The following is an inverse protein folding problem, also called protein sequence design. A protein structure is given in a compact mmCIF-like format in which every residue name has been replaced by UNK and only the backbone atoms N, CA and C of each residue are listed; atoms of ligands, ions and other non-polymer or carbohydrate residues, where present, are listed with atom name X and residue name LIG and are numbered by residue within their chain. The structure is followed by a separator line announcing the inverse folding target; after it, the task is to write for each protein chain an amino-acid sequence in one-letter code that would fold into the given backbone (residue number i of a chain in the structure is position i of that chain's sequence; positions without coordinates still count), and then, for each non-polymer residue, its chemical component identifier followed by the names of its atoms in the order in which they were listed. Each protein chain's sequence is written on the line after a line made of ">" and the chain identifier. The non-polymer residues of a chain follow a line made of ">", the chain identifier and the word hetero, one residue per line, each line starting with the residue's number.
data_IF_618478913077
#
_entry.id   IF_618478913077
#
_cell.length_a   1.000
_cell.length_b   1.000
_cell.length_c   1.000
_cell.angle_alpha   90.00
_cell.angle_beta   90.00
_cell.angle_gamma   90.00
#
_symmetry.space_group_name_H-M   'P 1'
#
loop_
_entity.id
_entity.type
_entity.pdbx_description
1 polymer ?
#
# COMPACT_ATOMS: atom_id res chain seq x y z
N UNK A 1 8.52 30.63 15.56
CA UNK A 1 7.47 29.75 15.41
C UNK A 1 7.44 28.58 15.84
N UNK A 2 7.02 28.17 16.66
CA UNK A 2 6.97 26.92 17.02
C UNK A 2 5.95 25.82 15.96
N UNK A 3 5.94 24.90 15.01
CA UNK A 3 5.29 24.73 14.12
C UNK A 3 4.38 23.01 14.90
N UNK A 4 3.31 22.92 15.49
CA UNK A 4 2.72 22.17 15.87
C UNK A 4 2.89 20.60 15.56
N UNK A 5 3.08 19.93 15.44
CA UNK A 5 3.34 18.34 15.12
C UNK A 5 1.89 17.57 16.12
N UNK A 6 0.90 18.07 15.28
CA UNK A 6 0.08 17.09 15.84
C UNK A 6 0.16 15.78 15.42
N UNK A 7 0.62 15.35 16.41
CA UNK A 7 0.94 13.57 16.45
C UNK A 7 -0.46 13.09 16.49
N UNK A 8 -1.33 12.78 16.14
CA UNK A 8 -3.07 12.15 16.29
C UNK A 8 -2.63 10.54 16.49
N UNK A 9 -2.36 10.41 18.31
CA UNK A 9 -2.56 9.22 18.77
C UNK A 9 -1.38 8.16 18.28
N UNK A 10 -0.19 7.72 18.15
CA UNK A 10 0.21 6.21 18.17
C UNK A 10 -0.15 6.05 19.27
N UNK A 11 -1.43 4.85 19.22
CA UNK A 11 -2.07 4.18 20.76
C UNK A 11 -1.48 2.77 20.04
N UNK A 12 -0.59 2.31 20.88
CA UNK A 12 -0.18 1.05 20.54
C UNK A 12 -1.36 0.21 21.51
N UNK A 13 -1.84 0.02 21.22
CA UNK A 13 -2.73 -1.17 21.72
C UNK A 13 -2.42 -2.37 20.69
N UNK A 14 -1.80 -3.80 21.74
CA UNK A 14 -1.83 -5.09 20.92
C UNK A 14 -2.67 -5.43 20.15
N UNK A 15 -3.12 -5.29 19.25
CA UNK A 15 -3.88 -6.19 18.01
C UNK A 15 -4.00 -4.81 16.84
N UNK A 16 -3.73 -3.64 16.54
CA UNK A 16 -3.63 -2.54 15.74
C UNK A 16 -2.65 -1.89 15.08
N UNK A 17 -2.27 -2.30 13.87
CA UNK A 17 -0.89 -1.88 12.85
C UNK A 17 -1.74 -0.66 12.63
N UNK A 18 -1.34 0.68 13.08
CA UNK A 18 -1.89 1.85 12.79
C UNK A 18 -0.44 2.68 11.78
N UNK A 19 -1.39 2.64 10.80
CA UNK A 19 -0.37 3.30 9.52
C UNK A 19 -0.32 4.84 9.86
N UNK A 20 0.64 5.18 10.45
CA UNK A 20 1.15 6.62 10.37
C UNK A 20 1.80 7.20 9.29
N UNK A 21 0.68 8.06 8.81
CA UNK A 21 0.36 8.84 7.84
C UNK A 21 1.05 10.05 8.38
N UNK A 22 2.24 10.47 7.85
CA UNK A 22 2.83 11.70 8.21
C UNK A 22 2.39 12.64 7.07
N UNK A 23 1.53 13.63 7.29
CA UNK A 23 0.82 14.32 6.38
C UNK A 23 1.72 16.07 5.88
N UNK A 24 2.63 15.94 5.30
CA UNK A 24 3.66 16.46 4.71
C UNK A 24 3.07 17.09 3.80
N UNK A 25 3.22 17.83 3.11
CA UNK A 25 2.83 18.82 1.61
C UNK A 25 4.17 17.85 0.98
N UNK A 26 4.32 16.76 0.97
CA UNK A 26 5.45 15.90 0.00
C UNK A 26 4.21 15.59 -1.21
N UNK A 27 3.55 16.16 -1.84
CA UNK A 27 2.33 15.62 -2.91
C UNK A 27 3.49 15.49 -4.18
N UNK A 28 4.28 15.61 -4.09
CA UNK A 28 5.24 14.90 -5.70
C UNK A 28 7.05 14.24 -5.27
N UNK A 29 7.01 13.73 -4.19
CA UNK A 29 8.32 13.68 -3.23
C UNK A 29 9.39 12.32 -4.66
N UNK A 30 8.18 11.73 -4.92
CA UNK A 30 9.62 10.67 -5.66
C UNK A 30 10.08 11.22 -7.18
N UNK A 31 8.92 12.14 -7.78
CA UNK A 31 9.35 12.60 -8.66
C UNK A 31 10.07 13.84 -8.75
N UNK A 32 10.12 15.10 -7.73
CA UNK A 32 11.40 15.89 -7.34
C UNK A 32 12.71 14.90 -7.40
N UNK A 33 12.60 13.78 -6.35
CA UNK A 33 13.88 13.07 -5.99
C UNK A 33 14.67 12.40 -7.27
N UNK A 34 13.97 11.77 -8.39
CA UNK A 34 14.11 11.40 -9.43
C UNK A 34 14.28 12.35 -10.86
N UNK A 35 13.44 13.50 -11.02
CA UNK A 35 13.52 14.48 -12.00
C UNK A 35 13.97 15.21 -11.82
N UNK A 36 14.48 15.96 -10.38
CA UNK A 36 14.50 16.99 -9.93
C UNK A 36 16.14 16.96 -9.34
N UNK A 37 16.41 15.85 -8.81
CA UNK A 37 17.40 15.52 -7.99
C UNK A 37 16.88 16.17 -6.66
N UNK A 38 16.08 16.87 -5.98
CA UNK A 38 15.70 17.53 -4.96
C UNK A 38 15.48 16.86 -3.72
N UNK A 39 16.48 16.36 -2.77
CA UNK A 39 16.24 15.50 -1.54
C UNK A 39 15.64 16.72 -0.47
N UNK A 40 15.02 17.54 -0.39
CA UNK A 40 14.61 18.32 0.85
C UNK A 40 13.72 17.25 1.68
N UNK A 41 12.84 16.66 0.70
CA UNK A 41 11.98 15.92 1.52
C UNK A 41 12.55 14.53 2.15
N UNK A 42 14.20 14.02 1.85
CA UNK A 42 14.54 12.58 2.49
C UNK A 42 14.96 13.75 3.91
N UNK A 43 15.35 15.16 4.18
CA UNK A 43 15.75 15.62 5.45
C UNK A 43 14.28 15.61 6.12
N UNK A 44 13.11 15.90 5.65
CA UNK A 44 12.59 16.36 6.45
C UNK A 44 11.96 14.87 7.25
N UNK A 45 11.95 13.36 6.77
CA UNK A 45 12.01 12.22 6.58
C UNK A 45 12.75 12.02 7.81
N UNK A 46 14.15 12.27 7.58
CA UNK A 46 15.33 12.08 8.83
C UNK A 46 15.16 12.46 9.74
N UNK A 47 14.69 13.96 9.69
CA UNK A 47 14.15 14.89 11.15
C UNK A 47 13.08 14.36 11.88
N UNK A 48 11.59 13.74 11.13
CA UNK A 48 10.73 12.90 11.44
C UNK A 48 11.16 11.71 12.07
N UNK A 49 12.06 10.95 11.71
CA UNK A 49 12.63 9.47 12.55
C UNK A 49 13.47 9.99 13.82
N UNK A 50 14.08 11.15 13.58
CA UNK A 50 14.97 11.44 14.90
C UNK A 50 13.54 11.80 15.68
N UNK A 51 12.52 12.30 15.58
CA UNK A 51 11.56 12.82 16.15
C UNK A 51 10.95 11.59 17.28
N UNK A 52 10.84 10.78 16.33
CA UNK A 52 10.29 9.55 16.96
C UNK A 52 11.21 8.55 17.66
N UNK A 53 12.74 8.93 17.46
CA UNK A 53 13.76 8.15 18.12
C UNK A 53 13.50 9.30 19.53
N UNK A 54 13.25 10.04 19.54
CA UNK A 54 13.22 11.37 21.06
C UNK A 54 12.85 10.87 21.81
N UNK A 55 11.28 10.42 21.15
CA UNK A 55 9.85 10.00 21.89
C UNK A 55 10.07 8.56 22.70
N UNK A 56 10.46 7.77 21.88
CA UNK A 56 10.45 6.25 21.81
C UNK A 56 11.73 5.22 22.03
N UNK A 57 12.79 6.15 22.27
CA UNK A 57 13.99 5.74 22.31
C UNK A 57 14.50 5.25 20.81
N UNK A 58 16.12 4.99 20.71
CA UNK A 58 16.84 5.13 19.75
C UNK A 58 16.65 3.44 19.23
N UNK A 59 16.46 3.67 17.84
CA UNK A 59 15.83 2.47 16.86
C UNK A 59 17.29 1.86 16.59
N UNK A 60 17.50 0.39 16.99
CA UNK A 60 19.28 0.06 16.90
C UNK A 60 19.87 -0.38 15.59
N UNK A 61 18.74 -0.97 15.39
CA UNK A 61 19.10 -1.90 13.68
C UNK A 61 18.30 -0.95 12.61
N UNK A 62 19.49 -0.49 11.85
CA UNK A 62 18.71 0.66 10.11
C UNK A 62 19.07 -0.49 9.18
N UNK A 63 17.82 -0.86 8.34
CA UNK A 63 17.82 -1.64 6.96
C UNK A 63 17.28 -0.68 6.06
N UNK A 64 18.02 -1.38 4.52
CA UNK A 64 17.03 -0.26 3.77
C UNK A 64 17.77 -0.75 2.33
N UNK A 65 16.93 -0.60 0.96
CA UNK A 65 17.19 -0.63 -0.01
C UNK A 65 16.85 0.40 -0.27
N UNK A 66 18.00 1.11 -1.53
CA UNK A 66 17.91 2.09 -2.49
C UNK A 66 18.34 3.17 -2.20
N UNK A 67 18.44 4.39 -3.16
CA UNK A 67 19.54 5.55 -3.17
C UNK A 67 18.99 6.73 -2.10
N UNK A 68 17.46 6.54 -1.38
CA UNK A 68 16.62 7.60 -0.81
C UNK A 68 16.90 7.06 0.65
N UNK A 69 16.79 5.74 0.68
CA UNK A 69 16.94 4.95 2.04
C UNK A 69 18.85 5.29 2.23
N UNK A 70 19.91 5.03 1.33
CA UNK A 70 21.24 5.04 1.79
C UNK A 70 21.00 6.69 2.54
N UNK A 71 20.76 7.82 1.64
CA UNK A 71 20.59 8.90 2.18
C UNK A 71 20.02 9.46 3.74
N UNK A 72 18.67 9.01 3.66
CA UNK A 72 18.16 8.93 4.96
C UNK A 72 18.92 8.48 5.90
N UNK A 73 19.50 7.06 5.72
CA UNK A 73 20.30 7.08 7.05
C UNK A 73 21.37 7.58 7.11
N UNK A 74 22.21 8.19 6.56
CA UNK A 74 23.33 8.59 6.21
C UNK A 74 22.62 10.10 7.22
N UNK A 75 21.48 10.80 6.96
CA UNK A 75 21.58 11.55 7.45
C UNK A 75 21.04 11.35 9.04
N UNK A 76 20.27 10.60 9.20
CA UNK A 76 20.20 9.61 10.54
C UNK A 76 21.63 10.01 11.50
N UNK A 77 22.57 9.37 10.84
CA UNK A 77 23.27 9.28 11.41
C UNK A 77 24.31 10.61 11.53
N UNK A 78 24.82 11.29 11.02
CA UNK A 78 24.92 12.79 11.06
C UNK A 78 24.17 13.89 12.00
N UNK A 79 22.90 13.80 12.02
CA UNK A 79 21.77 14.15 13.16
C UNK A 79 22.10 13.15 14.33
N UNK A 80 22.64 12.22 14.47
CA UNK A 80 22.59 11.81 15.95
C UNK A 80 24.39 12.35 16.74
N UNK A 81 24.84 12.01 15.30
CA UNK A 81 26.25 12.97 16.10
C UNK A 81 26.47 14.28 16.37
N UNK A 82 25.85 14.98 15.68
CA UNK A 82 25.14 16.72 15.96
C UNK A 82 24.66 16.52 17.33
N UNK A 83 23.49 15.78 17.87
CA UNK A 83 22.92 15.64 19.01
C UNK A 83 24.00 15.22 20.08
N UNK A 84 24.99 14.31 19.95
CA UNK A 84 25.96 14.18 20.79
C UNK A 84 25.10 13.14 22.36
N UNK A 85 25.76 13.90 23.34
CA UNK A 85 25.17 12.97 24.49
C UNK A 85 24.19 13.39 25.05
N UNK A 86 23.13 14.24 24.84
CA UNK A 86 22.02 14.70 24.83
C UNK A 86 20.93 13.45 24.68
N UNK A 87 21.16 12.00 24.66
CA UNK A 87 20.31 11.27 24.13
C UNK A 87 19.96 10.62 25.33
N UNK A 88 18.32 10.04 24.90
CA UNK A 88 17.20 9.89 25.86
C UNK A 88 17.67 8.31 26.23
N UNK A 89 17.82 8.52 27.88
CA UNK A 89 17.78 7.29 28.64
C UNK A 89 16.29 6.47 28.32
N UNK A 90 15.66 6.58 26.92
CA UNK A 90 14.49 5.58 26.93
C UNK A 90 14.56 4.49 26.35
N UNK A 91 14.30 3.83 26.57
CA UNK A 91 14.70 2.22 26.33
C UNK A 91 13.75 2.24 24.97
N UNK A 92 14.29 1.28 23.89
CA UNK A 92 13.77 1.28 22.63
C UNK A 92 12.78 0.69 22.73
N UNK A 93 11.27 1.29 21.98
CA UNK A 93 10.08 0.42 21.70
C UNK A 93 10.15 -0.24 20.63
N UNK A 94 11.24 0.72 19.91
CA UNK A 94 11.11 -0.15 18.21
C UNK A 94 12.65 -0.68 18.05
N UNK A 95 12.42 -2.13 17.77
CA UNK A 95 13.74 -2.70 17.56
C UNK A 95 14.38 -2.90 15.74
N UNK A 96 13.62 -2.34 14.96
CA UNK A 96 14.24 -1.91 13.74
C UNK A 96 13.89 -1.15 12.93
N UNK A 97 14.43 -0.59 12.01
CA UNK A 97 13.44 0.72 11.09
C UNK A 97 13.92 -0.04 9.35
N UNK A 98 13.19 -0.35 8.68
CA UNK A 98 13.33 -0.86 7.13
C UNK A 98 13.06 0.54 6.33
N UNK A 99 14.12 0.87 5.62
CA UNK A 99 14.05 1.91 4.71
C UNK A 99 13.54 1.39 3.21
N UNK A 100 12.73 1.42 2.79
CA UNK A 100 12.46 1.40 1.34
C UNK A 100 12.64 2.52 0.37
N UNK A 101 13.25 2.51 -0.78
CA UNK A 101 12.92 3.70 -1.44
C UNK A 101 12.32 2.90 -2.60
N UNK A 102 10.76 3.82 -3.13
CA UNK A 102 10.16 3.22 -4.28
C UNK A 102 10.81 3.23 -5.65
N UNK A 103 12.00 3.53 -6.05
CA UNK A 103 12.81 3.03 -6.99
C UNK A 103 13.38 1.47 -6.96
N UNK A 104 13.19 0.61 -6.07
CA UNK A 104 13.35 -0.82 -5.85
C UNK A 104 12.24 -1.48 -6.28
N UNK A 105 11.25 -1.42 -6.33
CA UNK A 105 10.08 -1.61 -6.77
C UNK A 105 8.67 -0.79 -7.44
N UNK A 106 8.93 -0.70 -8.73
CA UNK A 106 8.28 0.61 -9.70
C UNK A 106 7.19 -0.79 -9.99
N UNK A 107 6.95 -1.81 -9.93
CA UNK A 107 5.99 -2.65 -10.92
C UNK A 107 4.77 -2.60 -9.64
N UNK A 108 5.05 -2.75 -8.41
CA UNK A 108 3.94 -2.75 -7.19
C UNK A 108 2.58 -1.69 -7.40
N UNK A 109 3.15 -0.53 -7.55
CA UNK A 109 1.89 0.29 -8.13
C UNK A 109 1.36 0.57 -8.78
N UNK A 110 1.90 -0.16 -10.07
CA UNK A 110 1.26 -0.13 -11.29
C UNK A 110 0.40 -0.97 -11.66
N UNK A 111 0.44 -2.01 -10.53
CA UNK A 111 -0.11 -3.46 -10.71
C UNK A 111 -1.89 -2.63 -9.70
N UNK A 112 -2.85 -3.09 -10.29
CA UNK A 112 -4.04 -3.00 -9.74
C UNK A 112 -4.71 -3.82 -8.24
N UNK A 113 -4.47 -2.83 -7.76
CA UNK A 113 -4.78 -2.84 -6.44
C UNK A 113 -6.63 -4.34 -6.29
N UNK A 114 -6.25 -5.08 -5.68
CA UNK A 114 -7.51 -6.12 -5.29
C UNK A 114 -8.35 -6.42 -3.95
N UNK A 115 -7.41 -5.84 -2.97
CA UNK A 115 -8.19 -5.71 -2.14
C UNK A 115 -9.04 -4.50 -1.61
N UNK A 116 -9.80 -4.71 -0.68
CA UNK A 116 -11.78 -3.67 -0.75
C UNK A 116 -11.00 -1.73 -0.59
N UNK A 117 -10.29 -2.07 0.38
CA UNK A 117 -9.44 -0.64 0.31
C UNK A 117 -8.84 -0.04 -0.73
N UNK A 118 -7.91 -1.29 -1.24
CA UNK A 118 -6.99 -0.90 -2.63
C UNK A 118 -7.99 -0.66 -3.90
N UNK A 119 -9.24 -0.89 -4.06
CA UNK A 119 -10.08 -1.32 -4.95
C UNK A 119 -10.97 -0.06 -4.86
N UNK A 120 -11.48 1.04 -3.55
CA UNK A 120 -12.30 1.98 -3.50
C UNK A 120 -11.21 3.08 -3.87
N UNK A 121 -9.89 3.19 -3.55
CA UNK A 121 -8.43 4.01 -3.56
C UNK A 121 -8.29 3.70 -5.51
N UNK A 122 -8.42 2.86 -6.34
CA UNK A 122 -8.31 2.25 -7.83
C UNK A 122 -9.63 3.30 -8.48
N UNK A 123 -10.68 3.23 -8.12
CA UNK A 123 -11.76 3.43 -8.82
C UNK A 123 -12.29 5.70 -8.29
N UNK A 124 -11.71 5.28 -6.78
CA UNK A 124 -12.80 6.65 -6.53
C UNK A 124 -11.58 7.96 -5.72
N UNK A 125 -10.45 7.24 -5.02
CA UNK A 125 -9.19 7.76 -4.78
C UNK A 125 -10.03 7.92 -3.14
N UNK A 126 -8.75 7.78 -1.96
CA UNK A 126 -9.38 7.92 -1.00
C UNK A 126 -8.07 9.19 -0.47
N UNK A 127 -8.45 10.09 -0.01
CA UNK A 127 -7.89 11.26 0.27
C UNK A 127 -8.14 11.57 2.06
N UNK A 128 -7.21 11.90 2.93
CA UNK A 128 -7.09 12.05 4.38
C UNK A 128 -8.08 10.79 4.81
N UNK A 129 -8.35 9.86 4.83
CA UNK A 129 -9.12 8.96 5.24
C UNK A 129 -10.39 8.79 4.51
N UNK A 130 -10.56 9.70 3.67
CA UNK A 130 -12.50 10.20 3.11
C UNK A 130 -12.19 10.07 1.68
N UNK A 131 -13.48 9.49 1.18
CA UNK A 131 -13.41 8.86 -0.27
C UNK A 131 -14.99 9.65 -0.50
N UNK A 132 -14.74 10.13 -2.06
CA UNK A 132 -16.21 10.90 -2.55
C UNK A 132 -16.79 9.61 -3.77
N UNK A 133 -18.26 9.57 -2.95
CA UNK A 133 -18.93 8.47 -3.45
C UNK A 133 -19.93 8.81 -4.74
N UNK A 134 -20.70 8.07 -5.33
CA UNK A 134 -21.84 8.84 -6.12
C UNK A 134 -23.09 8.42 -5.20
N UNK A 135 -23.86 9.55 -4.72
CA UNK A 135 -24.96 9.64 -3.88
C UNK A 135 -25.93 8.53 -3.90
N UNK A 136 -26.59 8.13 -5.05
CA UNK A 136 -27.31 7.14 -5.78
C UNK A 136 -27.32 5.56 -4.87
N UNK A 137 -26.43 5.27 -4.37
CA UNK A 137 -26.09 4.14 -4.04
C UNK A 137 -26.77 4.00 -2.36
N UNK A 138 -26.96 5.49 -1.83
CA UNK A 138 -26.92 5.52 -0.76
C UNK A 138 -28.27 6.23 -0.36
N UNK A 139 -29.27 6.56 -1.15
CA UNK A 139 -30.66 7.25 -0.68
C UNK A 139 -31.40 5.55 -0.51
N UNK A 140 -32.30 5.99 0.64
CA UNK A 140 -33.44 4.72 0.93
C UNK A 140 -34.05 4.64 -0.31
N UNK A 141 -34.32 3.26 -0.70
CA UNK A 141 -35.36 2.90 -1.59
C UNK A 141 -36.81 2.85 -0.83
N UNK A 142 -37.37 4.33 -1.08
CA UNK A 142 -38.39 4.38 -0.50
C UNK A 142 -39.65 3.63 -1.57
N UNK A 143 -40.19 3.06 -1.45
CA UNK A 143 -41.08 2.40 -2.05
C UNK A 143 -42.28 2.87 -2.68
N UNK A 144 -42.57 3.77 -3.97
CA UNK A 144 -43.70 4.66 -4.27
C UNK A 144 -43.84 5.81 -4.36
N UNK A 145 -42.92 6.71 -4.55
CA UNK A 145 -42.75 7.92 -4.48
C UNK A 145 -42.21 8.10 -5.81
N UNK A 146 -42.28 9.30 -6.37
CA UNK A 146 -42.27 9.65 -7.66
C UNK A 146 -40.33 10.27 -7.73
N UNK A 147 -40.17 10.62 -8.83
CA UNK A 147 -38.95 10.75 -8.95
C UNK A 147 -38.06 11.75 -8.08
N UNK A 148 -37.60 11.11 -6.99
CA UNK A 148 -36.71 12.04 -6.00
C UNK A 148 -35.54 12.75 -6.35
N UNK A 149 -35.72 14.05 -6.32
CA UNK A 149 -34.40 14.86 -6.92
C UNK A 149 -33.06 14.51 -6.15
N UNK A 150 -32.24 13.58 -7.25
CA UNK A 150 -30.76 12.81 -6.74
C UNK A 150 -30.34 14.20 -6.39
N UNK A 151 -29.33 13.71 -5.05
CA UNK A 151 -28.91 14.94 -4.68
C UNK A 151 -27.64 14.98 -5.29
N UNK A 152 -26.86 16.44 -6.15
CA UNK A 152 -25.93 16.46 -7.24
C UNK A 152 -24.71 16.32 -6.17
N UNK A 153 -24.24 16.57 -4.80
CA UNK A 153 -23.07 16.53 -4.45
C UNK A 153 -22.84 15.09 -4.15
N UNK A 154 -21.50 14.60 -4.50
CA UNK A 154 -20.81 13.72 -3.99
C UNK A 154 -20.91 13.26 -2.21
N UNK A 155 -21.52 11.93 -1.75
CA UNK A 155 -21.42 11.49 -0.86
C UNK A 155 -19.86 11.46 0.21
N UNK A 156 -19.77 12.00 0.97
CA UNK A 156 -18.51 12.07 1.45
C UNK A 156 -18.26 10.88 2.82
N UNK A 157 -17.50 9.92 2.78
CA UNK A 157 -17.36 8.78 3.87
C UNK A 157 -16.02 9.24 4.20
N UNK A 158 -15.88 8.95 5.84
CA UNK A 158 -14.52 8.33 6.17
C UNK A 158 -14.90 6.88 6.16
N UNK A 159 -13.07 6.41 5.95
CA UNK A 159 -12.82 5.26 6.57
C UNK A 159 -12.10 4.62 7.70
N UNK A 160 -12.61 4.27 8.43
CA UNK A 160 -11.91 4.78 10.17
C UNK A 160 -11.50 3.14 10.25
N UNK A 161 -10.59 3.13 10.72
CA UNK A 161 -10.16 1.57 11.87
C UNK A 161 -10.34 1.52 12.89
N UNK A 162 -11.81 2.91 13.66
CA UNK A 162 -11.73 2.33 14.67
C UNK A 162 -13.83 1.56 14.04
N UNK A 163 -13.69 1.80 13.26
CA UNK A 163 -15.27 0.87 12.73
C UNK A 163 -14.83 -0.68 12.53
N UNK A 164 -15.83 -1.19 13.21
CA UNK A 164 -15.03 -2.58 13.45
C UNK A 164 -15.67 -3.60 11.86
N UNK A 165 -16.43 -3.38 11.20
CA UNK A 165 -16.47 -3.85 10.30
C UNK A 165 -15.79 -3.18 9.02
N UNK A 166 -14.87 -1.87 8.87
CA UNK A 166 -14.24 -1.88 7.95
C UNK A 166 -12.80 -2.31 8.17
N UNK A 167 -12.67 -2.26 9.54
CA UNK A 167 -11.51 -3.07 9.86
C UNK A 167 -11.21 -4.73 9.77
N UNK A 168 -12.85 -5.19 9.48
CA UNK A 168 -12.68 -6.64 9.43
C UNK A 168 -12.28 -6.75 7.66
N UNK A 169 -12.79 -5.35 6.89
CA UNK A 169 -12.76 -6.28 5.59
C UNK A 169 -12.11 -5.59 4.67
N UNK A 170 -11.53 -4.46 5.38
CA UNK A 170 -10.35 -3.46 4.35
C UNK A 170 -9.01 -4.19 3.46
N UNK A 171 -8.48 -5.04 4.33
CA UNK A 171 -7.62 -5.78 3.85
C UNK A 171 -7.63 -6.61 3.17
N UNK A 172 -9.09 -7.85 3.14
CA UNK A 172 -9.70 -8.40 2.04
C UNK A 172 -9.14 -8.62 0.89
N UNK A 173 -9.29 -9.80 0.17
CA UNK A 173 -9.34 -9.49 -1.52
C UNK A 173 -11.03 -9.21 -1.81
N UNK A 174 -11.28 -8.36 -2.97
CA UNK A 174 -12.83 -7.93 -2.90
C UNK A 174 -13.53 -9.59 -2.98
N UNK A 175 -13.22 -10.49 -3.94
CA UNK A 175 -13.86 -11.63 -3.60
C UNK A 175 -14.18 -12.46 -2.60
N UNK A 176 -13.41 -12.22 -1.22
CA UNK A 176 -14.14 -12.64 -0.40
C UNK A 176 -15.04 -11.75 0.54
N UNK A 177 -15.01 -10.23 0.10
CA UNK A 177 -15.84 -9.25 0.61
C UNK A 177 -17.47 -9.38 0.81
N UNK A 178 -17.72 -10.18 0.22
CA UNK A 178 -19.38 -10.34 0.01
C UNK A 178 -19.82 -11.50 0.94
N UNK A 179 -18.70 -12.35 1.20
CA UNK A 179 -19.13 -13.24 2.03
C UNK A 179 -19.21 -13.05 3.70
N UNK A 180 -17.99 -12.23 3.95
CA UNK A 180 -17.93 -11.28 5.00
C UNK A 180 -19.55 -10.50 5.52
N UNK A 181 -19.72 -9.80 4.53
CA UNK A 181 -21.20 -8.88 4.41
C UNK A 181 -22.23 -9.61 4.47
N UNK A 182 -22.36 -11.00 3.79
CA UNK A 182 -23.60 -11.99 4.26
C UNK A 182 -23.54 -12.17 5.77
N UNK A 183 -22.27 -12.94 6.02
CA UNK A 183 -22.01 -13.69 7.41
C UNK A 183 -22.45 -12.10 8.58
N UNK A 184 -22.00 -11.19 8.63
CA UNK A 184 -22.44 -10.16 9.60
C UNK A 184 -23.84 -9.80 9.15
N UNK A 185 -24.68 -9.85 8.19
CA UNK A 185 -26.18 -9.62 8.03
C UNK A 185 -26.91 -11.13 8.51
N UNK A 186 -26.58 -12.06 8.59
CA UNK A 186 -27.11 -13.26 9.12
C UNK A 186 -26.92 -12.87 10.66
N UNK A 187 -25.94 -12.28 11.41
CA UNK A 187 -25.56 -12.12 12.71
C UNK A 187 -26.32 -11.24 13.17
N UNK A 188 -26.51 -10.13 12.63
CA UNK A 188 -27.54 -8.80 12.64
C UNK A 188 -28.55 -9.25 12.83
N UNK A 189 -29.33 -10.14 12.10
CA UNK A 189 -30.92 -10.58 11.75
C UNK A 189 -30.50 -11.47 12.96
N UNK A 190 -30.05 -12.54 13.13
CA UNK A 190 -30.19 -13.61 14.42
C UNK A 190 -30.69 -12.69 15.52
N UNK A 191 -29.36 -11.34 16.20
CA UNK A 191 -29.83 -10.91 17.26
C UNK A 191 -30.55 -10.04 16.89
N UNK A 192 -31.48 -9.73 16.02
CA UNK A 192 -32.72 -8.86 16.06
C UNK A 192 -34.17 -10.05 16.44
N UNK A 193 -33.95 -11.42 15.70
CA UNK A 193 -34.83 -12.49 16.06
C UNK A 193 -34.57 -12.99 17.41
N UNK A 194 -33.31 -12.45 18.08
CA UNK A 194 -33.90 -12.90 19.51
C UNK A 194 -34.58 -12.06 20.08
N UNK A 195 -35.21 -10.87 20.08
CA UNK A 195 -35.65 -10.23 20.20
C UNK A 195 -37.09 -10.67 20.58
N UNK A 196 -37.64 -11.31 19.52
CA UNK A 196 -39.29 -12.29 19.73
C UNK A 196 -39.42 -13.22 20.63
N UNK A 197 -38.11 -13.62 21.01
CA UNK A 197 -37.71 -15.15 22.10
C UNK A 197 -37.99 -14.44 23.60
N UNK A 198 -37.24 -13.22 23.66
CA UNK A 198 -37.14 -12.72 25.55
C UNK A 198 -38.59 -12.65 25.59
N UNK A 199 -38.71 -13.31 26.96
CA UNK A 199 -39.87 -13.45 27.51
C UNK A 199 -40.27 -13.02 28.90
N UNK A 200 -38.92 -12.27 29.44
CA UNK A 200 -38.32 -11.49 30.95
C UNK A 200 -38.32 -10.32 30.75
N UNK A 201 -38.56 -9.24 31.74
CA UNK A 201 -38.44 -7.51 31.70
C UNK A 201 -36.94 -7.36 31.66
N UNK A 202 -36.56 -8.29 32.08
CA UNK A 202 -34.77 -7.98 32.25
C UNK A 202 -34.23 -8.56 31.33
N UNK A 203 -34.65 -9.64 30.39
CA UNK A 203 -33.83 -9.58 28.66
C UNK A 203 -34.12 -8.68 27.81
N UNK A 204 -35.81 -8.09 27.88
CA UNK A 204 -35.88 -6.75 27.23
C UNK A 204 -35.28 -5.48 27.63
N UNK A 205 -34.63 -5.29 28.54
CA UNK A 205 -34.12 -4.22 29.30
C UNK A 205 -32.47 -4.24 28.49
N UNK A 206 -32.01 -5.40 28.58
CA UNK A 206 -30.55 -5.89 28.21
C UNK A 206 -30.65 -5.83 26.54
N UNK A 207 -31.90 -6.11 26.06
CA UNK A 207 -31.67 -5.79 24.43
C UNK A 207 -31.90 -4.17 24.39
N UNK A 208 -32.82 -3.59 24.94
CA UNK A 208 -32.65 -2.27 24.55
C UNK A 208 -31.47 -1.54 25.00
N UNK A 209 -30.82 -2.09 25.60
CA UNK A 209 -29.35 -1.17 26.03
C UNK A 209 -28.16 -1.54 24.61
N UNK A 210 -28.41 -2.65 23.96
CA UNK A 210 -27.95 -3.14 22.73
C UNK A 210 -28.09 -2.71 21.43
N UNK A 211 -29.34 -2.12 21.39
CA UNK A 211 -29.69 -1.78 20.43
C UNK A 211 -28.91 -0.23 19.37
N UNK A 212 -28.76 0.59 20.66
CA UNK A 212 -28.13 1.36 19.43
C UNK A 212 -26.95 0.88 18.70
N UNK A 213 -25.85 0.65 19.59
CA UNK A 213 -24.98 -0.53 19.08
C UNK A 213 -24.97 -1.06 17.64
N UNK A 214 -25.93 -2.12 18.14
CA UNK A 214 -27.17 -2.77 16.85
C UNK A 214 -27.33 -1.83 15.66
N UNK A 215 -27.95 -0.72 15.75
CA UNK A 215 -28.29 0.15 14.87
C UNK A 215 -27.11 0.71 14.35
N UNK A 216 -26.23 1.06 14.66
CA UNK A 216 -24.60 1.74 13.94
C UNK A 216 -24.02 0.53 12.97
N UNK A 217 -24.04 -0.93 13.81
CA UNK A 217 -23.26 -1.78 13.08
C UNK A 217 -24.51 -2.03 11.58
N UNK A 218 -25.29 -1.91 11.86
CA UNK A 218 -26.44 -1.85 10.61
C UNK A 218 -26.59 -1.14 9.57
N UNK A 219 -26.12 0.12 9.99
CA UNK A 219 -25.98 1.47 9.11
C UNK A 219 -24.37 0.98 8.33
N UNK A 220 -23.84 0.96 9.20
CA UNK A 220 -22.90 0.48 8.86
C UNK A 220 -22.46 -0.62 7.75
N UNK A 221 -23.24 -1.71 7.93
CA UNK A 221 -23.30 -2.72 6.99
C UNK A 221 -24.11 -2.73 5.75
N UNK A 222 -25.06 -1.30 6.05
CA UNK A 222 -25.56 -0.77 4.66
C UNK A 222 -24.78 -0.02 3.96
N UNK A 223 -23.69 0.88 4.44
CA UNK A 223 -22.76 1.50 3.92
C UNK A 223 -21.89 0.88 3.08
N UNK A 224 -21.45 -0.48 3.94
CA UNK A 224 -20.03 -0.94 3.30
C UNK A 224 -20.71 -1.80 1.81
N UNK A 225 -22.38 -2.52 2.04
CA UNK A 225 -22.44 -2.97 0.81
C UNK A 225 -22.94 -2.45 -0.49
N UNK A 226 -22.99 -0.80 0.16
CA UNK A 226 -23.41 0.09 -1.28
C UNK A 226 -22.12 0.45 -1.70
N UNK A 227 -20.99 0.44 -1.26
CA UNK A 227 -19.59 0.47 -1.65
C UNK A 227 -19.50 -0.63 -2.46
N UNK A 228 -19.57 -2.21 -1.85
CA UNK A 228 -19.29 -2.97 -2.28
C UNK A 228 -19.38 -3.23 -3.51
N UNK A 229 -21.03 -2.93 -3.96
CA UNK A 229 -22.04 -2.99 -5.54
C UNK A 229 -21.43 -1.81 -5.80
N UNK A 230 -21.16 -1.01 -5.92
CA UNK A 230 -20.05 0.21 -6.80
C UNK A 230 -18.72 -0.55 -7.19
N UNK A 231 -18.08 -0.66 -6.26
CA UNK A 231 -16.88 -1.60 -6.97
C UNK A 231 -17.47 -2.57 -7.79
N UNK A 232 -18.10 -3.65 -7.60
CA UNK A 232 -18.61 -4.79 -8.23
C UNK A 232 -19.15 -4.20 -9.67
N UNK A 233 -19.81 -2.92 -10.17
CA UNK A 233 -20.39 -2.37 -11.12
C UNK A 233 -18.98 -2.09 -11.80
N UNK A 234 -18.27 -1.29 -11.34
CA UNK A 234 -16.70 -1.08 -11.63
C UNK A 234 -15.66 -2.66 -12.35
N UNK A 235 -15.86 -3.26 -11.49
CA UNK A 235 -15.15 -4.49 -11.32
C UNK A 235 -15.79 -5.25 -12.44
N UNK A 236 -16.87 -5.83 -13.53
CA UNK A 236 -17.37 -6.31 -14.04
C UNK A 236 -17.52 -5.62 -15.40
N UNK A 237 -17.32 -4.52 -15.54
CA UNK A 237 -16.72 -4.31 -16.38
C UNK A 237 -15.97 -4.84 -17.64
N UNK A 238 -16.20 -4.91 -18.95
CA UNK A 238 -15.09 -5.87 -19.52
C UNK A 238 -13.94 -4.93 -20.06
N UNK A 239 -13.84 -3.90 -19.64
CA UNK A 239 -12.49 -2.94 -20.04
C UNK A 239 -11.72 -3.08 -18.72
N UNK A 240 -12.15 -3.32 -17.28
CA UNK A 240 -11.99 -3.88 -16.28
C UNK A 240 -10.76 -5.22 -16.48
N UNK A 241 -12.12 -5.90 -17.08
CA UNK A 241 -11.33 -7.20 -16.80
C UNK A 241 -10.68 -7.46 -17.84
N UNK A 242 -10.46 -6.83 -19.41
CA UNK A 242 -9.55 -7.24 -20.10
C UNK A 242 -8.06 -6.56 -19.85
N UNK A 243 -7.78 -5.23 -19.28
CA UNK A 243 -7.15 -4.65 -18.68
C UNK A 243 -6.15 -5.22 -17.26
N UNK A 244 -7.28 -5.90 -16.38
CA UNK A 244 -6.18 -6.62 -15.69
C UNK A 244 -5.86 -8.01 -16.19
N UNK A 245 -6.64 -8.79 -17.20
CA UNK A 245 -6.09 -10.13 -17.95
C UNK A 245 -4.41 -9.52 -18.66
N UNK A 246 -4.71 -8.30 -19.06
CA UNK A 246 -3.21 -7.89 -19.49
C UNK A 246 -2.02 -7.70 -18.88
N UNK A 247 -2.66 -7.26 -17.58
CA UNK A 247 -1.37 -7.07 -16.35
C UNK A 247 -0.73 -8.50 -15.41
N UNK A 248 -1.59 -9.02 -15.75
CA UNK A 248 -1.45 -10.58 -15.04
C UNK A 248 -1.01 -11.28 -16.31
N UNK A 249 -0.69 -10.99 -17.37
CA UNK A 249 0.17 -11.70 -18.54
C UNK A 249 1.40 -11.11 -18.32
N UNK A 250 1.61 -9.74 -18.45
CA UNK A 250 2.96 -9.28 -17.90
C UNK A 250 3.72 -9.72 -16.97
N UNK A 251 2.82 -9.70 -15.75
CA UNK A 251 3.28 -10.32 -14.39
C UNK A 251 3.99 -11.78 -14.60
N UNK A 252 3.07 -12.41 -15.08
CA UNK A 252 3.29 -13.93 -15.27
C UNK A 252 4.79 -13.93 -16.36
N UNK A 253 4.47 -12.86 -17.43
CA UNK A 253 5.96 -13.21 -18.08
C UNK A 253 5.41 -13.80 -19.68
N UNK A 254 3.98 -14.19 -19.36
CA UNK A 254 3.70 -14.96 -21.02
C UNK A 254 3.96 -14.09 -22.01
N UNK A 255 3.97 -14.24 -22.97
CA UNK A 255 4.37 -13.76 -24.63
C UNK A 255 3.76 -12.15 -24.47
N UNK A 256 4.46 -11.16 -24.11
CA UNK A 256 4.79 -10.01 -24.35
C UNK A 256 4.46 -9.50 -25.46
N UNK A 257 4.25 -10.02 -26.83
CA UNK A 257 4.25 -9.44 -28.03
C UNK A 257 2.70 -9.59 -28.10
N UNK A 258 2.31 -10.36 -27.71
CA UNK A 258 0.40 -10.87 -28.31
C UNK A 258 0.02 -9.66 -27.60
N UNK A 259 0.39 -8.91 -26.31
CA UNK A 259 -0.30 -8.14 -25.30
C UNK A 259 0.19 -6.82 -26.08
N UNK A 260 1.11 -6.15 -26.90
CA UNK A 260 0.73 -5.48 -27.44
C UNK A 260 0.02 -5.01 -28.66
N UNK A 261 -1.11 -5.50 -29.37
CA UNK A 261 -2.23 -4.98 -29.86
C UNK A 261 -3.08 -4.52 -28.79
N UNK A 262 -3.07 -5.06 -27.43
CA UNK A 262 -4.24 -4.61 -26.61
C UNK A 262 -4.32 -2.79 -26.46
N UNK A 263 -2.74 -2.79 -26.37
CA UNK A 263 -2.16 -1.39 -25.98
C UNK A 263 -2.87 -0.15 -26.86
N UNK A 264 -2.21 -0.81 -28.41
CA UNK A 264 -2.50 -0.31 -29.63
C UNK A 264 -4.07 0.11 -29.72
N UNK A 265 -4.98 -0.79 -29.50
CA UNK A 265 -6.31 -0.81 -29.41
C UNK A 265 -6.73 0.77 -28.42
N UNK A 266 -6.05 0.09 -26.97
CA UNK A 266 -6.66 1.30 -26.11
C UNK A 266 -5.90 2.37 -26.57
N UNK A 267 -4.49 2.88 -27.40
CA UNK A 267 -5.09 4.06 -27.58
C UNK A 267 -5.84 4.64 -29.00
N UNK A 268 -5.83 3.23 -29.69
CA UNK A 268 -6.88 3.96 -31.00
C UNK A 268 -8.03 4.48 -30.34
N UNK A 269 -8.61 3.78 -29.40
CA UNK A 269 -9.69 4.02 -28.57
C UNK A 269 -9.71 5.41 -27.65
N UNK A 270 -8.38 6.17 -27.69
CA UNK A 270 -8.35 7.39 -26.55
C UNK A 270 -9.16 6.76 -25.44
N UNK A 271 -8.93 5.85 -24.52
CA UNK A 271 -8.50 5.16 -23.35
C UNK A 271 -7.98 6.72 -22.47
N UNK A 272 -7.71 6.58 -21.22
CA UNK A 272 -7.59 7.46 -20.67
C UNK A 272 -5.84 7.42 -20.42
N UNK A 273 -5.39 8.39 -20.57
CA UNK A 273 -3.59 8.06 -20.95
C UNK A 273 -2.98 7.23 -20.27
N UNK A 274 -3.38 7.39 -18.77
CA UNK A 274 -2.71 6.85 -17.73
C UNK A 274 -3.17 5.43 -17.41
N UNK A 275 -3.99 4.93 -17.75
CA UNK A 275 -4.19 3.33 -18.24
C UNK A 275 -3.19 2.93 -19.48
N UNK A 276 -3.04 3.51 -20.28
CA UNK A 276 -2.04 3.35 -21.27
C UNK A 276 -1.04 3.38 -21.11
N UNK A 277 -0.42 4.84 -20.50
CA UNK A 277 0.92 4.66 -20.03
C UNK A 277 1.27 3.50 -19.04
N UNK A 278 0.31 3.27 -17.73
CA UNK A 278 0.20 2.17 -17.07
C UNK A 278 0.68 0.94 -17.24
N UNK A 279 0.29 0.28 -18.53
CA UNK A 279 0.75 -0.76 -19.42
C UNK A 279 1.43 -0.75 -19.63
N UNK A 280 2.06 0.25 -20.43
CA UNK A 280 3.17 0.45 -21.52
C UNK A 280 4.59 0.54 -20.15
N UNK A 281 4.44 1.21 -19.41
CA UNK A 281 5.46 0.90 -18.07
C UNK A 281 5.82 -0.40 -17.47
N UNK A 282 3.90 -1.48 -17.23
CA UNK A 282 4.21 -2.51 -16.94
C UNK A 282 5.37 -3.59 -17.33
N UNK A 283 5.07 -3.71 -19.08
CA UNK A 283 5.31 -4.02 -20.33
C UNK A 283 6.97 -3.85 -20.35
N UNK A 284 7.26 -2.66 -20.19
CA UNK A 284 9.07 -2.53 -19.87
C UNK A 284 9.70 -3.03 -19.24
N UNK A 285 8.86 -2.96 -17.90
CA UNK A 285 9.27 -3.47 -16.41
C UNK A 285 9.63 -5.36 -16.50
N UNK A 286 8.73 -5.87 -16.57
CA UNK A 286 8.31 -6.99 -16.91
C UNK A 286 9.24 -7.92 -17.84
N UNK A 287 9.82 -7.17 -18.93
CA UNK A 287 10.21 -7.02 -20.37
C UNK A 287 12.03 -7.20 -19.95
N UNK A 288 12.04 -6.06 -19.34
CA UNK A 288 13.32 -5.52 -18.90
C UNK A 288 13.97 -4.74 -20.03
N UNK A 289 12.62 -3.90 -20.63
CA UNK A 289 12.83 -2.81 -21.37
C UNK A 289 11.88 -3.51 -22.38
N UNK A 290 11.62 -2.48 -23.32
CA UNK A 290 10.95 -2.02 -25.22
C UNK A 290 11.96 -2.28 -25.70
N UNK A 291 11.37 -3.34 -26.79
CA UNK A 291 11.97 -3.25 -28.19
C UNK A 291 12.28 -1.95 -28.92
N UNK A 292 13.48 -1.26 -29.28
CA UNK A 292 13.80 -0.10 -30.04
C UNK A 292 12.31 0.64 -30.82
N UNK A 293 12.44 -0.79 -31.80
CA UNK A 293 10.65 -0.17 -32.58
C UNK A 293 9.58 0.06 -31.69
N UNK A 294 9.18 -0.63 -31.07
CA UNK A 294 8.02 -1.01 -29.96
C UNK A 294 7.88 0.41 -29.14
N UNK A 295 9.04 0.79 -28.56
CA UNK A 295 9.02 1.74 -27.69
C UNK A 295 9.23 3.15 -28.56
N UNK A 296 9.50 3.54 -29.87
CA UNK A 296 9.42 4.49 -31.06
C UNK A 296 8.02 4.70 -31.63
N UNK A 297 7.71 3.34 -30.87
CA UNK A 297 5.97 3.28 -32.26
C UNK A 297 5.29 3.75 -31.26
N UNK A 298 4.96 2.95 -30.11
CA UNK A 298 4.48 3.79 -28.65
C UNK A 298 4.12 5.11 -28.64
N UNK A 299 5.81 6.10 -28.56
CA UNK A 299 6.24 7.51 -28.32
C UNK A 299 5.10 8.13 -29.88
N UNK A 300 5.13 7.67 -30.78
CA UNK A 300 4.44 8.05 -32.00
C UNK A 300 3.20 8.29 -31.83
N UNK A 301 2.19 6.79 -31.26
CA UNK A 301 1.00 6.97 -31.53
C UNK A 301 0.33 7.76 -29.93
N UNK A 302 1.19 7.73 -29.11
CA UNK A 302 0.89 8.63 -28.13
C UNK A 302 0.73 10.19 -28.05
N UNK A 303 1.63 10.63 -29.11
CA UNK A 303 2.01 11.99 -29.60
C UNK A 303 0.68 12.27 -30.37
N UNK A 304 0.41 11.36 -31.21
CA UNK A 304 -0.64 11.63 -31.86
C UNK A 304 -2.21 11.29 -31.28
N UNK A 305 -2.14 10.44 -30.66
CA UNK A 305 -3.40 10.06 -30.19
C UNK A 305 -3.85 11.45 -28.96
N UNK A 306 -2.64 11.85 -28.13
CA UNK A 306 -2.77 12.33 -27.18
C UNK A 306 -2.07 14.00 -27.37
N UNK A 307 -1.54 13.80 -27.74
CA UNK A 307 -1.26 15.57 -28.29
C UNK A 307 -0.01 15.23 -27.61
N UNK A 308 0.92 16.69 -28.20
CA UNK A 308 2.34 16.49 -27.81
C UNK A 308 3.35 16.99 -27.22
N UNK A 309 2.30 17.61 -26.05
CA UNK A 309 2.60 18.24 -24.70
C UNK A 309 2.69 16.77 -23.82
N UNK A 310 2.81 15.86 -24.01
CA UNK A 310 2.89 14.19 -23.93
C UNK A 310 4.58 13.99 -23.45
N UNK A 311 5.16 14.77 -24.79
CA UNK A 311 6.41 14.46 -25.18
C UNK A 311 7.56 14.42 -23.61
N UNK A 312 6.88 15.34 -23.01
CA UNK A 312 8.19 15.87 -21.31
C UNK A 312 7.39 14.44 -20.71
N UNK A 313 5.88 13.98 -20.40
CA UNK A 313 5.33 12.88 -19.70
C UNK A 313 6.68 11.39 -20.08
N UNK A 314 6.24 11.12 -21.50
CA UNK A 314 7.25 10.34 -21.86
C UNK A 314 9.11 10.03 -21.34
N UNK A 315 9.28 11.62 -21.35
CA UNK A 315 11.22 11.53 -21.21
C UNK A 315 11.07 11.87 -19.30
N UNK A 316 10.16 11.90 -18.85
CA UNK A 316 10.04 11.62 -17.20
C UNK A 316 9.90 10.19 -16.73
N UNK A 317 8.55 9.41 -17.91
CA UNK A 317 8.80 7.99 -17.35
C UNK A 317 9.96 7.37 -18.15
N UNK A 318 10.63 7.38 -19.18
CA UNK A 318 12.10 6.55 -19.41
C UNK A 318 13.05 7.32 -18.17
N UNK A 319 13.70 8.76 -17.28
CA UNK A 319 14.30 8.78 -16.50
C UNK A 319 14.34 8.64 -15.36
N UNK A 320 12.70 8.01 -15.12
CA UNK A 320 12.58 7.53 -13.64
C UNK A 320 12.59 6.21 -13.88
N UNK A 321 12.94 5.75 -15.51
CA UNK A 321 13.11 4.10 -15.81
C UNK A 321 11.71 3.20 -15.55
N UNK A 322 10.67 3.96 -15.73
CA UNK A 322 9.60 3.16 -16.00
C UNK A 322 9.32 2.97 -17.36
N UNK A 323 9.55 3.60 -18.19
CA UNK A 323 10.14 3.27 -19.54
C UNK A 323 11.32 3.35 -19.95
N UNK A 324 11.62 2.32 -20.55
CA UNK A 324 13.15 1.73 -20.91
C UNK A 324 13.23 1.20 -22.13
N UNK A 325 14.36 1.72 -23.32
CA UNK A 325 14.73 1.20 -24.10
C UNK A 325 14.81 -0.50 -23.89
N UNK A 326 15.06 -1.48 -24.33
CA UNK A 326 15.80 -2.89 -24.68
C UNK A 326 17.45 -2.60 -24.28
N UNK A 327 18.27 -2.40 -23.19
CA UNK A 327 19.82 -2.19 -23.90
C UNK A 327 20.16 -4.17 -23.55
N UNK A 328 21.34 -4.38 -24.38
CA UNK A 328 21.56 -5.90 -24.53
C UNK A 328 22.19 -6.04 -22.94
N UNK A 329 21.00 -7.31 -22.13
CA UNK A 329 21.67 -7.88 -21.21
C UNK A 329 20.26 -8.73 -20.87
N UNK A 330 20.98 -9.31 -19.69
CA UNK A 330 20.21 -10.71 -19.02
C UNK A 330 18.55 -9.41 -18.16
N UNK A 331 17.42 -9.83 -18.95
CA UNK A 331 15.92 -8.96 -17.86
C UNK A 331 16.59 -10.04 -16.19
N UNK A 332 16.57 -9.11 -15.27
CA UNK A 332 16.13 -9.79 -13.96
C UNK A 332 15.24 -9.67 -13.38
N UNK A 333 13.54 -9.45 -14.30
CA UNK A 333 12.82 -9.70 -13.51
C UNK A 333 12.02 -11.00 -13.18
N UNK A 334 12.33 -12.15 -14.23
CA UNK A 334 12.19 -13.22 -14.27
C UNK A 334 13.25 -14.00 -13.18
N UNK A 335 14.25 -13.62 -12.70
CA UNK A 335 15.47 -14.39 -11.57
C UNK A 335 14.50 -13.88 -10.35
N UNK A 336 14.33 -12.27 -10.06
CA UNK A 336 13.35 -11.95 -9.06
C UNK A 336 11.94 -12.80 -8.59
N UNK A 337 10.94 -12.61 -9.71
CA UNK A 337 10.07 -13.24 -9.62
C UNK A 337 10.15 -14.86 -9.08
N UNK A 338 10.83 -15.42 -9.68
CA UNK A 338 10.99 -17.33 -9.34
C UNK A 338 11.78 -17.29 -8.00
N UNK A 339 12.75 -16.70 -7.66
CA UNK A 339 13.68 -16.44 -6.20
C UNK A 339 12.99 -15.70 -5.03
N UNK A 340 11.99 -15.09 -5.47
CA UNK A 340 11.35 -14.15 -4.35
C UNK A 340 9.71 -14.66 -4.40
N UNK A 341 9.66 -15.55 -5.14
CA UNK A 341 7.96 -16.35 -5.32
C UNK A 341 7.22 -14.77 -5.33
N UNK A 342 7.51 -14.12 -6.44
CA UNK A 342 6.72 -12.82 -6.44
C UNK A 342 5.40 -13.01 -7.22
N UNK A 343 5.55 -14.31 -7.41
CA UNK A 343 4.24 -14.54 -8.39
C UNK A 343 3.94 -16.31 -8.30
N UNK A 344 2.63 -16.40 -7.67
CA UNK A 344 2.02 -18.00 -7.26
C UNK A 344 1.03 -18.07 -8.49
N UNK A 345 0.82 -19.58 -9.02
CA UNK A 345 -0.36 -19.65 -10.00
C UNK A 345 -1.68 -20.10 -8.90
N UNK A 346 -1.24 -20.61 -7.87
CA UNK A 346 -2.99 -21.21 -6.73
C UNK A 346 -2.72 -20.22 -5.91
N UNK A 347 -3.78 -19.12 -5.32
CA UNK A 347 -3.86 -18.58 -4.54
C UNK A 347 -5.66 -18.06 -3.84
N UNK A 348 -5.39 -18.86 -2.57
CA UNK A 348 -6.53 -18.79 -2.06
C UNK A 348 -6.91 -17.22 -1.42
N UNK A 349 -8.17 -16.58 -2.17
CA UNK A 349 -8.20 -14.98 -2.17
C UNK A 349 -9.50 -15.02 -0.35
N UNK A 350 -9.98 -16.47 -0.55
CA UNK A 350 -10.78 -16.32 0.75
C UNK A 350 -10.28 -16.77 1.76
N UNK A 351 -9.08 -17.20 1.84
CA UNK A 351 -8.80 -17.80 2.89
C UNK A 351 -6.99 -17.65 2.67
N UNK A 352 -6.85 -16.45 2.90
CA UNK A 352 -5.14 -16.47 2.25
C UNK A 352 -4.17 -17.21 3.21
N UNK A 353 -3.14 -17.71 2.59
CA UNK A 353 -2.09 -18.33 3.16
C UNK A 353 -0.65 -17.15 2.73
N UNK A 354 -0.54 -16.81 1.77
CA UNK A 354 0.32 -15.63 1.02
C UNK A 354 -0.13 -14.30 0.83
N UNK A 355 0.70 -13.71 1.12
CA UNK A 355 0.57 -11.51 0.58
C UNK A 355 0.44 -11.89 -0.77
N UNK A 356 0.56 -12.67 -1.94
CA UNK A 356 0.16 -12.96 -2.97
C UNK A 356 -1.62 -12.53 -3.40
N UNK A 357 -1.88 -12.81 -2.58
CA UNK A 357 -3.79 -12.36 -2.33
C UNK A 357 -4.18 -11.18 -2.78
N UNK A 358 -3.07 -9.87 -2.36
CA UNK A 358 -3.59 -8.64 -2.28
C UNK A 358 -3.62 -8.37 -4.18
N UNK A 359 -2.91 -8.93 -5.12
CA UNK A 359 -3.04 -9.07 -6.56
C UNK A 359 -3.67 -10.14 -6.92
N UNK A 360 -4.56 -10.93 -6.40
CA UNK A 360 -4.64 -12.27 -7.43
C UNK A 360 -3.84 -12.91 -7.65
N UNK A 361 -2.19 -13.27 -7.24
CA UNK A 361 -1.23 -14.02 -7.84
C UNK A 361 -0.21 -13.38 -7.44
N UNK A 362 0.02 -12.23 -7.54
CA UNK A 362 1.41 -11.53 -6.90
C UNK A 362 1.32 -10.96 -5.90
N UNK A 363 2.75 -10.83 -5.66
CA UNK A 363 3.23 -10.74 -4.58
C UNK A 363 4.00 -9.20 -4.60
N UNK A 364 3.89 -8.52 -3.78
CA UNK A 364 4.55 -7.23 -3.60
C UNK A 364 6.22 -7.18 -3.18
N UNK A 365 6.66 -6.50 -4.33
CA UNK A 365 8.08 -7.21 -4.02
C UNK A 365 8.64 -6.29 -2.77
N UNK A 366 8.46 -4.90 -2.88
CA UNK A 366 8.81 -4.47 -1.47
C UNK A 366 8.21 -4.98 -0.11
N UNK A 367 7.10 -5.59 -0.41
CA UNK A 367 6.70 -6.60 1.00
C UNK A 367 7.61 -7.96 1.20
N UNK A 368 8.15 -8.51 0.41
CA UNK A 368 8.81 -9.39 0.02
C UNK A 368 10.21 -9.25 1.18
N UNK A 369 10.38 -8.06 0.39
CA UNK A 369 12.00 -7.89 1.19
C UNK A 369 11.95 -7.90 2.53
N UNK A 370 10.80 -7.24 3.09
CA UNK A 370 10.69 -7.20 4.83
C UNK A 370 10.32 -8.21 5.58
N UNK A 371 9.78 -9.26 4.80
CA UNK A 371 9.70 -10.53 4.96
C UNK A 371 10.85 -11.52 4.82
N UNK A 372 11.41 -11.38 3.92
CA UNK A 372 12.93 -12.15 3.58
C UNK A 372 13.81 -11.92 4.73
N UNK A 373 13.73 -10.35 5.31
CA UNK A 373 14.27 -9.65 6.33
C UNK A 373 14.55 -10.11 7.93
N UNK A 374 12.95 -10.07 7.54
CA UNK A 374 12.35 -10.86 9.06
C UNK A 374 12.91 -12.18 9.39
N UNK A 375 12.67 -12.83 8.21
CA UNK A 375 13.03 -14.69 8.18
C UNK A 375 13.30 -14.92 6.77
N UNK A 376 14.76 -15.55 6.34
CA UNK A 376 15.73 -15.99 7.25
C UNK A 376 16.81 -15.09 7.03
N UNK A 377 16.64 -13.46 7.11
CA UNK A 377 17.44 -12.55 6.84
C UNK A 377 17.80 -12.20 5.17
N UNK A 378 18.69 -10.88 5.00
CA UNK A 378 18.82 -10.44 3.83
C UNK A 378 20.26 -11.39 3.27
N UNK A 379 20.68 -11.36 4.02
CA UNK A 379 22.35 -12.40 3.57
C UNK A 379 21.72 -13.84 2.78
N UNK A 380 20.48 -14.15 3.02
CA UNK A 380 20.03 -15.36 2.24
C UNK A 380 19.63 -14.89 0.65
N UNK A 381 19.60 -14.08 0.76
CA UNK A 381 19.06 -13.69 -0.79
C UNK A 381 20.02 -12.66 -1.26
N UNK A 382 21.07 -12.59 -0.69
CA UNK A 382 22.13 -11.56 -1.16
C UNK A 382 22.24 -11.14 -2.75
N UNK A 383 22.68 -12.26 -3.40
CA UNK A 383 22.62 -12.38 -5.15
C UNK A 383 21.42 -11.55 -5.70
N UNK A 384 20.14 -11.70 -4.86
CA UNK A 384 18.89 -11.23 -5.57
C UNK A 384 19.25 -10.06 -5.30
N UNK A 385 19.38 -9.08 -3.81
CA UNK A 385 19.25 -8.01 -3.78
C UNK A 385 20.54 -6.93 -4.34
N UNK A 386 21.83 -7.79 -5.19
CA UNK A 386 23.33 -6.99 -6.17
C UNK A 386 21.86 -6.98 -7.42
N UNK A 387 20.58 -7.57 -7.76
CA UNK A 387 20.11 -7.67 -8.95
C UNK A 387 18.87 -5.96 -8.99
N UNK A 388 19.09 -5.99 -7.72
CA UNK A 388 17.99 -4.45 -7.10
C UNK A 388 18.71 -3.65 -7.72
N UNK A 389 18.32 -2.39 -8.04
CA UNK A 389 18.99 -1.11 -8.17
C UNK A 389 19.38 -0.89 -6.53
N UNK A 390 20.62 0.42 -6.73
CA UNK A 390 20.82 1.13 -5.74
C UNK A 390 21.48 0.48 -4.50
N UNK A 391 22.07 0.78 -3.47
CA UNK A 391 23.09 0.63 -2.36
C UNK A 391 21.99 -0.37 -1.23
N UNK A 392 22.34 -1.27 -0.59
CA UNK A 392 21.98 -1.73 0.68
C UNK A 392 22.24 -1.11 1.90
N UNK A 393 21.46 -0.80 2.97
CA UNK A 393 21.83 -0.37 4.29
C UNK A 393 22.20 -1.12 5.47
N UNK A 394 22.76 -1.81 6.09
CA UNK A 394 22.90 -2.37 6.90
C UNK A 394 23.78 -1.93 8.09
N UNK A 395 23.26 -0.56 9.20
CA UNK A 395 23.56 -0.15 10.23
C UNK A 395 23.29 -0.44 11.26
N UNK A 396 24.06 -0.22 12.36
CA UNK A 396 23.75 -0.39 13.74
C UNK A 396 23.72 1.14 14.55
N UNK A 397 23.22 1.35 14.95
CA UNK A 397 23.04 2.42 15.98
C UNK A 397 23.28 2.68 17.29
N UNK A 398 24.72 2.92 17.87
CA UNK A 398 25.23 2.84 19.01
C UNK A 398 24.16 3.40 20.09
N UNK A 399 23.59 2.24 21.31
CA UNK A 399 23.02 2.56 22.68
C UNK A 399 23.13 3.49 23.69
N UNK A 400 23.05 4.24 24.09
CA UNK A 400 23.78 4.59 25.25
C UNK A 400 23.86 3.72 26.72
N UNK A 401 25.31 4.09 26.93
CA UNK A 401 25.39 2.98 28.57
C UNK A 401 24.36 2.54 29.27
N UNK A 402 24.47 1.53 29.24
CA UNK A 402 23.43 0.93 30.68
C UNK A 402 22.00 0.58 29.30
N UNK A 403 21.51 0.59 28.61
CA UNK A 403 20.60 0.59 27.72
C UNK A 403 21.33 -0.70 26.54
N UNK A 404 22.58 -1.67 27.17
CA UNK A 404 22.79 -2.55 26.05
C UNK A 404 21.84 -3.62 25.65
N UNK A 405 21.25 -3.72 24.33
CA UNK A 405 20.70 -5.01 24.50
C UNK A 405 20.16 -6.04 25.52
N UNK A 406 18.63 -5.22 25.49
CA UNK A 406 17.86 -6.35 26.79
C UNK A 406 17.72 -7.62 25.73
N UNK A 407 17.75 -7.47 24.41
CA UNK A 407 17.57 -9.30 23.16
C UNK A 407 19.12 -9.37 22.70
N UNK A 408 20.03 -9.68 23.24
CA UNK A 408 20.76 -10.45 22.80
C UNK A 408 20.42 -11.56 22.26
N UNK A 409 20.83 -12.61 21.36
CA UNK A 409 20.75 -13.69 20.10
C UNK A 409 21.33 -14.78 21.36
N UNK A 410 20.22 -15.06 22.56
CA UNK A 410 20.24 -16.32 23.33
C UNK A 410 19.96 -15.71 24.97
N UNK A 411 19.73 -14.33 25.23
CA UNK A 411 19.41 -13.21 26.71
C UNK A 411 17.80 -14.03 27.01
N UNK A 412 17.52 -15.31 27.15
CA UNK A 412 15.83 -15.45 27.44
C UNK A 412 16.63 -15.91 29.37
N UNK A 413 15.99 -14.69 29.89
CA UNK A 413 15.41 -15.09 31.14
C UNK A 413 14.34 -14.42 31.03
N UNK A 414 12.91 -15.32 31.40
CA UNK A 414 11.92 -15.50 31.65
C UNK A 414 11.12 -15.68 30.52
N UNK A 415 10.53 -16.47 30.13
CA UNK A 415 9.56 -17.51 29.11
C UNK A 415 8.75 -16.26 28.21
N UNK A 416 8.80 -15.47 28.14
CA UNK A 416 7.62 -14.42 27.43
C UNK A 416 8.75 -13.99 26.03
N UNK A 417 8.40 -14.75 25.22
CA UNK A 417 8.58 -14.43 23.55
C UNK A 417 8.20 -12.74 23.49
N UNK A 418 8.99 -11.66 23.78
CA UNK A 418 8.75 -10.47 23.75
C UNK A 418 8.71 -10.38 22.24
N UNK A 419 7.37 -9.43 22.33
CA UNK A 419 6.73 -9.00 20.74
C UNK A 419 7.95 -8.24 19.67
N UNK A 420 8.40 -8.64 18.55
CA UNK A 420 9.32 -7.65 17.87
C UNK A 420 8.72 -6.33 17.21
N UNK A 421 9.13 -4.84 17.83
CA UNK A 421 8.56 -4.43 16.50
C UNK A 421 9.12 -3.83 15.50
N UNK A 422 8.83 -3.41 14.21
CA UNK A 422 9.62 -3.00 12.98
C UNK A 422 9.19 -2.00 12.79
N UNK A 423 9.80 -0.50 12.64
CA UNK A 423 9.38 0.56 11.59
C UNK A 423 9.54 0.00 10.19
N UNK A 424 8.58 0.08 8.92
CA UNK A 424 8.77 0.22 8.01
C UNK A 424 8.63 1.13 7.24
N UNK A 425 9.05 1.95 6.88
CA UNK A 425 9.13 3.40 6.30
C UNK A 425 9.49 3.32 4.17
N UNK A 426 8.79 3.72 4.03
CA UNK A 426 8.70 3.56 2.42
C UNK A 426 8.29 5.22 1.26
N UNK A 427 9.64 5.41 1.12
CA UNK A 427 9.95 6.63 0.80
C UNK A 427 9.79 6.58 -1.02
N UNK A 428 8.99 7.71 -0.96
CA UNK A 428 8.37 7.34 -2.34
C UNK A 428 6.81 7.31 -2.46
N UNK A 429 6.06 6.88 -1.67
CA UNK A 429 4.77 6.45 -1.31
C UNK A 429 4.56 4.82 -0.85
N UNK A 430 3.39 4.43 -0.75
CA UNK A 430 2.72 2.69 -0.63
C UNK A 430 1.55 3.01 -0.91
N UNK A 431 1.33 1.54 -1.23
CA UNK A 431 -0.09 1.35 -1.90
C UNK A 431 -0.88 0.96 -0.89
N UNK A 432 -2.33 0.87 0.06
CA UNK A 432 -2.84 0.08 0.60
C UNK A 432 -3.02 -1.70 0.61
N UNK A 433 -2.85 -2.44 -1.00
CA UNK A 433 -2.31 -3.86 -0.99
C UNK A 433 -1.05 -3.72 -0.27
N UNK A 434 -0.17 -2.88 -0.32
CA UNK A 434 0.96 -2.92 0.52
C UNK A 434 0.95 -3.16 1.98
N UNK A 435 0.11 -2.08 2.19
CA UNK A 435 -0.31 -2.07 3.54
C UNK A 435 -0.89 -3.63 4.09
N UNK A 436 -2.00 -3.58 3.62
CA UNK A 436 -2.74 -5.06 3.37
C UNK A 436 -2.07 -6.19 3.64
N UNK A 437 -0.57 -6.27 2.55
CA UNK A 437 0.27 -7.72 3.05
C UNK A 437 1.13 -7.65 4.29
N UNK A 438 1.33 -6.10 4.15
CA UNK A 438 2.34 -5.72 6.33
C UNK A 438 1.48 -6.41 6.79
N UNK A 439 0.08 -5.97 6.91
CA UNK A 439 -0.69 -6.44 8.19
C UNK A 439 -1.07 -8.06 7.92
N UNK A 440 -1.25 -8.40 7.19
CA UNK A 440 -1.41 -9.90 7.05
C UNK A 440 -0.10 -11.13 7.24
N UNK A 441 1.19 -9.98 7.18
CA UNK A 441 2.31 -11.22 7.60
C UNK A 441 1.99 -10.39 8.91
N UNK A 442 1.90 -9.34 9.92
CA UNK A 442 1.89 -9.39 11.54
C UNK A 442 0.76 -10.72 11.81
N UNK A 443 -0.24 -10.78 10.89
CA UNK A 443 -0.92 -11.57 11.55
C UNK A 443 -0.86 -13.47 11.41
N UNK A 444 0.17 -13.74 10.69
CA UNK A 444 0.64 -15.02 9.66
C UNK A 444 1.56 -15.22 10.46
N UNK A 445 2.96 -14.13 10.65
CA UNK A 445 4.49 -14.65 11.27
C UNK A 445 4.73 -14.83 12.57
N UNK A 446 3.82 -16.34 13.20
CA UNK A 446 3.62 -17.00 14.55
C UNK A 446 3.67 -16.12 15.65
N UNK A 447 3.09 -14.26 15.37
CA UNK A 447 2.76 -13.42 16.28
C UNK A 447 3.73 -13.14 16.88
N UNK A 448 5.15 -12.32 16.33
CA UNK A 448 6.36 -12.61 17.20
C UNK A 448 6.79 -10.64 16.43
N UNK A 449 6.18 -10.64 15.55
CA UNK A 449 6.37 -9.44 14.53
C UNK A 449 5.71 -8.28 14.67
N UNK A 450 5.22 -6.88 15.12
CA UNK A 450 4.47 -6.09 14.73
C UNK A 450 4.99 -4.97 13.92
N UNK A 451 4.58 -4.82 12.62
CA UNK A 451 4.94 -3.70 11.84
C UNK A 451 4.28 -2.06 11.80
N UNK A 452 4.70 -1.02 12.58
CA UNK A 452 4.43 0.25 12.35
C UNK A 452 4.64 0.62 10.34
N UNK A 453 3.94 1.29 10.05
CA UNK A 453 4.23 1.62 8.53
C UNK A 453 4.00 3.27 8.51
N UNK A 454 5.43 3.59 8.04
CA UNK A 454 5.29 4.71 7.39
C UNK A 454 5.92 5.35 6.04
N UNK A 455 5.04 6.21 6.08
CA UNK A 455 5.03 6.63 4.07
C UNK A 455 5.27 8.11 3.93
N UNK A 456 6.16 8.62 2.80
CA UNK A 456 5.73 10.16 2.45
C UNK A 456 4.34 10.14 1.77
N UNK A 457 3.70 9.43 1.33
CA UNK A 457 2.60 9.14 0.54
C UNK A 457 1.79 7.90 0.39
N UNK A 458 0.45 8.37 0.30
CA UNK A 458 -0.54 6.78 -0.39
C UNK A 458 -0.58 7.24 -1.53
N UNK A 459 -0.64 5.76 -2.52
CA UNK A 459 -0.58 6.21 -3.85
C UNK A 459 -1.21 5.06 -4.81
N UNK A 460 -1.69 5.32 -5.82
CA UNK A 460 -2.10 3.87 -6.46
C UNK A 460 -1.24 4.30 -8.12
N UNK A 461 -1.52 3.44 -8.98
CA UNK A 461 -1.13 3.77 -10.44
C UNK A 461 -1.46 5.18 -10.61
N UNK A 462 -2.64 5.42 -10.97
CA UNK A 462 -3.33 6.27 -11.84
C UNK A 462 -2.34 7.90 -10.75
N UNK A 463 -2.63 8.22 -9.79
CA UNK A 463 -2.13 9.25 -8.96
C UNK A 463 -0.52 9.14 -8.64
N UNK A 464 -0.22 7.76 -8.81
CA UNK A 464 0.96 7.98 -8.93
C UNK A 464 1.70 8.23 -10.49
N UNK A 465 1.53 7.93 -11.47
CA UNK A 465 1.44 8.22 -13.08
C UNK A 465 1.31 9.80 -12.73
N UNK A 466 0.21 9.87 -12.50
CA UNK A 466 -0.03 11.80 -12.59
C UNK A 466 1.26 12.71 -11.99
N UNK A 467 1.79 11.93 -11.30
CA UNK A 467 2.65 13.16 -10.44
C UNK A 467 4.54 13.06 -10.99
N UNK A 468 4.18 12.69 -12.03
CA UNK A 468 5.16 12.28 -13.31
C UNK A 468 5.17 13.08 -14.24
N UNK A 469 3.81 12.85 -14.77
CA UNK A 469 3.07 14.02 -15.58
C UNK A 469 3.50 15.52 -15.55
N UNK A 470 4.02 16.29 -16.50
CA UNK A 470 4.14 17.79 -16.28
C UNK A 470 2.40 17.97 -16.05
N UNK A 471 1.88 19.46 -15.34
CA UNK A 471 0.93 19.75 -15.79
C UNK A 471 1.10 21.10 -15.98
N UNK A 472 1.01 21.37 -17.62
CA UNK A 472 1.01 22.44 -18.49
C UNK A 472 -0.27 23.41 -18.05
#
# INVERSE_FOLDING_TARGET
>A
MATFLTLNTLVCTSSHLTVTYFPWKLSSHFGKCCLESDYTSMFDVAKGIMTLQSLYGIIPEIHGKGDCARKVADMLQRMQKELGSVQSCIPSSIDSLVLLDRSVDLLTPLATQLTYEGLIDELYGVKNMYVKLPPEKFLPRRQGEGPQELPTEPKRLQLSSAEELHAEIRDRNFNAVGEALSRRARNITAAFEERHQARTVGEIKQFVSRLPHMQTIKSSLATHTAIAELIQEATRSESFLDTLAVEQEFISGIDTDKVHASIEELISQRQPLERVLRLMCMQSLCSGGLKPRTLDHYRREILQAYGFEHLSTLFNLEKVGLLRGQIGGRNPFPILRKTLRLQLSEVNEKNPNDISYVYSGYAPLSVRLVQFLARPGWRSIEEVLRLLPSPEVDDRQPLPPGLAYKRGPGGGRDGESSQRVTLVFFLGGVTFAEVAALRFLAQTDDGNTDYIIGTTKLINGNTWLKSLMDTF
#
